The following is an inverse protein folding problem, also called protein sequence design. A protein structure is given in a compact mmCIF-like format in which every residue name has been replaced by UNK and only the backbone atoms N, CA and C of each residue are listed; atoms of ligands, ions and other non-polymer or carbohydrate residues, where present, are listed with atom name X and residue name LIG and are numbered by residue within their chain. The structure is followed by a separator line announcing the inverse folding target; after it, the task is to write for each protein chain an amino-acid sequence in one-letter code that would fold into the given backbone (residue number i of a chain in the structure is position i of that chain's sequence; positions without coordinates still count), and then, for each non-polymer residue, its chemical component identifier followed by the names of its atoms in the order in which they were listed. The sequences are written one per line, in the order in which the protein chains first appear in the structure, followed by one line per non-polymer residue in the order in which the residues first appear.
data_IF_265803583185
#
_entry.id   IF_265803583185
#
_cell.length_a   1.000
_cell.length_b   1.000
_cell.length_c   1.000
_cell.angle_alpha   90.00
_cell.angle_beta   90.00
_cell.angle_gamma   90.00
#
_symmetry.space_group_name_H-M   'P 1'
#
loop_
_entity.id
_entity.type
_entity.pdbx_description
1 polymer ?
#
# COMPACT_ATOMS: atom_id res chain seq x y z
N UNK A 1 -3.79 21.33 -35.81
CA UNK A 1 -4.03 21.04 -37.34
C UNK A 1 -3.10 20.63 -37.87
N UNK A 2 -2.36 19.05 -38.36
CA UNK A 2 -1.10 18.74 -39.03
C UNK A 2 -2.30 18.59 -40.44
N UNK A 3 -1.80 19.52 -41.58
CA UNK A 3 -2.41 19.23 -42.70
C UNK A 3 -2.23 18.24 -43.51
N UNK A 4 -1.64 16.88 -42.88
CA UNK A 4 -0.92 16.40 -43.74
C UNK A 4 -1.64 14.46 -44.03
N UNK A 5 -2.39 14.76 -42.67
CA UNK A 5 -3.41 13.10 -42.74
C UNK A 5 -4.69 13.39 -43.02
N UNK A 6 -5.34 12.59 -43.72
CA UNK A 6 -6.92 12.79 -43.91
C UNK A 6 -7.18 12.15 -42.56
N UNK A 7 -8.03 13.11 -41.63
CA UNK A 7 -8.83 12.66 -40.64
C UNK A 7 -10.53 12.94 -40.76
N UNK A 8 -10.94 11.35 -40.79
CA UNK A 8 -12.11 11.43 -40.93
C UNK A 8 -12.76 12.06 -39.67
N UNK A 9 -14.06 12.83 -39.62
CA UNK A 9 -14.78 13.76 -38.59
C UNK A 9 -16.43 13.60 -38.82
N UNK A 10 -17.16 13.51 -37.62
CA UNK A 10 -18.41 13.16 -37.46
C UNK A 10 -18.78 14.50 -37.26
N UNK A 11 -19.76 14.94 -37.68
CA UNK A 11 -20.63 15.72 -38.11
C UNK A 11 -22.10 15.51 -37.49
N UNK A 12 -22.77 16.24 -36.52
CA UNK A 12 -24.40 16.24 -36.25
C UNK A 12 -25.15 17.70 -36.52
N UNK A 13 -25.90 16.97 -37.80
CA UNK A 13 -27.76 18.02 -37.73
C UNK A 13 -28.41 18.19 -37.11
N UNK A 14 -28.85 19.50 -37.04
CA UNK A 14 -30.43 19.10 -36.57
C UNK A 14 -31.63 18.70 -37.42
N UNK A 15 -32.97 18.54 -37.30
CA UNK A 15 -34.10 18.50 -38.39
C UNK A 15 -33.94 19.70 -38.58
N UNK A 16 -33.90 20.92 -38.34
CA UNK A 16 -33.84 22.06 -39.29
C UNK A 16 -32.16 22.32 -39.71
N UNK A 17 -32.11 21.90 -40.65
CA UNK A 17 -30.40 20.89 -41.05
C UNK A 17 -29.37 22.28 -40.48
N UNK A 18 -29.49 22.88 -39.48
CA UNK A 18 -28.12 23.48 -38.23
C UNK A 18 -27.39 22.65 -37.70
N UNK A 19 -26.05 22.25 -38.28
CA UNK A 19 -25.22 21.57 -37.53
C UNK A 19 -25.30 22.34 -35.71
N UNK A 20 -24.62 20.99 -35.17
CA UNK A 20 -24.79 21.15 -34.05
C UNK A 20 -22.93 21.55 -33.78
N UNK A 21 -22.99 22.48 -32.60
CA UNK A 21 -21.49 22.90 -32.22
C UNK A 21 -21.63 23.32 -30.70
N UNK A 22 -20.40 23.54 -30.15
CA UNK A 22 -20.22 23.88 -28.77
C UNK A 22 -20.68 26.14 -29.12
N UNK A 23 -21.11 26.69 -28.63
CA UNK A 23 -21.60 27.76 -28.27
C UNK A 23 -20.00 28.56 -27.65
N UNK A 24 -19.76 29.84 -27.96
CA UNK A 24 -19.33 30.72 -27.57
C UNK A 24 -18.46 30.52 -25.71
N UNK A 25 -17.46 30.02 -25.56
CA UNK A 25 -16.83 30.14 -24.14
C UNK A 25 -17.37 28.35 -23.84
N UNK A 26 -18.34 27.66 -24.57
CA UNK A 26 -18.05 26.18 -24.14
C UNK A 26 -16.85 25.13 -24.80
N UNK A 27 -16.71 24.36 -23.95
CA UNK A 27 -15.61 23.03 -25.18
C UNK A 27 -16.21 22.82 -25.77
N UNK A 28 -17.52 22.08 -25.51
CA UNK A 28 -18.13 20.65 -25.98
C UNK A 28 -19.38 21.11 -25.92
N UNK A 29 -20.23 20.30 -26.56
CA UNK A 29 -21.65 20.38 -27.04
C UNK A 29 -22.25 18.73 -26.85
N UNK A 30 -23.07 18.55 -25.33
CA UNK A 30 -23.58 17.45 -25.35
C UNK A 30 -24.67 16.50 -26.25
N UNK A 31 -24.60 16.04 -26.72
CA UNK A 31 -25.96 15.72 -27.46
C UNK A 31 -26.44 13.55 -27.23
N UNK A 32 -27.80 13.91 -26.75
CA UNK A 32 -27.88 12.13 -26.96
C UNK A 32 -28.63 11.36 -28.16
N UNK A 33 -27.82 10.67 -28.93
CA UNK A 33 -28.34 9.94 -30.13
C UNK A 33 -28.67 8.78 -30.02
N UNK A 34 -29.84 8.43 -30.08
CA UNK A 34 -29.86 6.54 -29.90
C UNK A 34 -30.16 6.12 -28.29
N UNK A 35 -30.16 6.98 -27.47
CA UNK A 35 -29.66 6.69 -26.29
C UNK A 35 -28.47 7.14 -25.67
N UNK A 36 -27.23 6.87 -26.79
CA UNK A 36 -25.57 7.08 -26.67
C UNK A 36 -25.29 8.79 -26.01
N UNK A 37 -24.55 9.25 -25.19
CA UNK A 37 -23.99 10.65 -25.16
C UNK A 37 -23.02 10.79 -25.93
N UNK A 38 -23.02 12.15 -26.60
CA UNK A 38 -22.06 12.32 -27.97
C UNK A 38 -21.29 13.83 -27.32
N UNK A 39 -20.45 14.28 -27.43
CA UNK A 39 -19.97 15.48 -27.23
C UNK A 39 -19.47 16.72 -28.83
N UNK A 40 -19.70 17.15 -29.29
CA UNK A 40 -19.49 18.44 -29.98
C UNK A 40 -18.55 19.42 -29.79
N UNK A 41 -17.40 19.21 -30.32
CA UNK A 41 -17.00 21.06 -30.36
C UNK A 41 -16.95 22.06 -30.83
N UNK A 42 -16.44 22.97 -30.90
CA UNK A 42 -16.82 24.25 -31.71
C UNK A 42 -16.80 24.85 -33.08
N UNK A 43 -16.18 23.61 -33.51
CA UNK A 43 -15.92 23.89 -34.71
C UNK A 43 -17.38 22.55 -35.14
N UNK A 44 -18.19 22.02 -34.46
CA UNK A 44 -18.81 20.83 -34.53
C UNK A 44 -18.56 19.59 -34.74
N UNK A 45 -17.54 19.03 -34.86
CA UNK A 45 -16.72 17.95 -35.06
C UNK A 45 -17.00 17.15 -33.45
N UNK A 46 -17.07 15.59 -33.85
CA UNK A 46 -17.32 14.79 -32.62
C UNK A 46 -16.03 14.80 -32.17
N UNK A 47 -16.37 14.70 -30.88
CA UNK A 47 -15.09 14.38 -29.88
C UNK A 47 -15.08 13.05 -29.41
N UNK A 48 -13.93 12.51 -29.72
CA UNK A 48 -13.35 11.30 -29.26
C UNK A 48 -12.70 10.77 -28.43
N UNK A 49 -12.53 10.12 -27.96
CA UNK A 49 -11.21 9.51 -26.67
C UNK A 49 -11.33 10.64 -25.18
N UNK A 50 -9.71 11.42 -24.74
CA UNK A 50 -9.96 11.88 -23.78
C UNK A 50 -10.67 13.47 -24.13
N UNK A 51 -11.73 14.06 -23.31
CA UNK A 51 -11.90 15.25 -23.29
C UNK A 51 -12.23 15.70 -21.83
N UNK A 52 -11.84 17.19 -21.40
CA UNK A 52 -12.07 18.12 -20.06
C UNK A 52 -13.60 18.11 -20.66
N UNK A 53 -14.58 18.29 -19.86
CA UNK A 53 -15.87 18.98 -19.55
C UNK A 53 -15.94 19.99 -18.87
N UNK A 54 -16.61 20.92 -19.56
CA UNK A 54 -16.78 22.31 -18.99
C UNK A 54 -17.73 23.05 -17.92
N UNK A 55 -18.64 22.32 -17.81
CA UNK A 55 -19.35 22.08 -16.80
C UNK A 55 -18.94 21.68 -15.24
N UNK A 56 -17.39 20.93 -15.53
CA UNK A 56 -16.80 20.63 -14.28
C UNK A 56 -15.51 21.24 -14.26
N UNK A 57 -15.25 22.41 -15.27
CA UNK A 57 -13.96 23.49 -15.75
C UNK A 57 -13.76 24.10 -14.47
N UNK A 58 -15.32 24.79 -13.96
CA UNK A 58 -15.15 25.55 -12.85
C UNK A 58 -14.64 24.97 -11.61
N UNK A 59 -14.63 23.01 -11.17
CA UNK A 59 -13.62 22.65 -10.38
C UNK A 59 -12.64 21.99 -10.56
N UNK A 60 -12.22 22.75 -12.12
CA UNK A 60 -10.47 22.15 -12.46
C UNK A 60 -10.12 23.90 -12.69
N UNK A 61 -10.67 24.56 -12.52
CA UNK A 61 -9.88 26.21 -12.68
C UNK A 61 -9.04 26.31 -11.76
N UNK A 62 -8.49 25.38 -10.95
CA UNK A 62 -7.53 25.60 -10.50
C UNK A 62 -6.18 25.95 -11.37
N UNK A 63 -6.07 26.60 -11.61
CA UNK A 63 -4.47 27.27 -12.69
C UNK A 63 -3.20 26.11 -11.89
N UNK A 64 -3.05 26.20 -10.98
CA UNK A 64 -2.15 25.04 -9.83
C UNK A 64 -2.04 23.97 -10.35
N UNK A 65 -3.40 23.15 -10.10
CA UNK A 65 -3.79 21.83 -10.73
C UNK A 65 -3.70 21.80 -12.24
N UNK A 66 -3.86 22.53 -13.37
CA UNK A 66 -3.47 22.47 -14.51
C UNK A 66 -1.82 22.42 -14.72
N UNK A 67 -0.86 23.50 -14.01
CA UNK A 67 0.14 23.60 -14.20
C UNK A 67 1.20 22.65 -13.77
N UNK A 68 0.01 21.86 -12.40
CA UNK A 68 1.46 20.92 -11.63
C UNK A 68 1.13 19.51 -12.95
N UNK A 69 -0.18 19.42 -12.72
CA UNK A 69 -0.58 18.07 -14.63
C UNK A 69 0.26 18.04 -15.53
N UNK A 70 0.30 19.37 -16.07
CA UNK A 70 1.52 19.75 -17.06
C UNK A 70 2.66 19.45 -17.29
N UNK A 71 3.00 19.15 -15.81
CA UNK A 71 4.65 19.10 -15.29
C UNK A 71 4.98 18.48 -15.04
N UNK A 72 3.82 17.28 -14.18
CA UNK A 72 4.22 16.22 -13.18
C UNK A 72 4.55 15.07 -14.56
N UNK A 73 5.52 14.82 -14.36
CA UNK A 73 6.94 13.69 -15.26
C UNK A 73 6.64 12.66 -14.61
N UNK A 74 6.15 12.44 -12.94
CA UNK A 74 5.66 11.11 -12.76
C UNK A 74 4.36 10.91 -12.00
N UNK A 75 3.55 9.91 -11.80
CA UNK A 75 2.52 9.61 -11.00
C UNK A 75 2.64 10.14 -9.52
N UNK A 76 4.09 10.24 -8.75
CA UNK A 76 4.07 11.01 -7.37
C UNK A 76 3.68 12.34 -7.51
N UNK A 77 3.78 12.87 -8.21
CA UNK A 77 3.52 14.88 -8.74
C UNK A 77 1.95 14.48 -8.09
N UNK A 78 1.26 13.89 -8.64
CA UNK A 78 -0.41 14.09 -8.44
C UNK A 78 -0.70 13.46 -7.00
N UNK A 79 0.05 12.61 -6.00
CA UNK A 79 0.17 12.60 -4.82
C UNK A 79 -0.04 13.82 -3.60
N UNK A 80 -1.18 13.52 -2.64
CA UNK A 80 -0.95 14.51 -1.71
C UNK A 80 -1.92 16.31 -2.32
N UNK A 81 -2.25 16.45 -3.26
CA UNK A 81 -3.35 17.21 -3.58
C UNK A 81 -4.75 17.27 -4.15
N UNK A 82 -5.61 17.36 -2.89
CA UNK A 82 -7.41 16.85 -3.55
C UNK A 82 -7.91 17.93 -4.26
N UNK A 83 -7.08 18.56 -5.27
CA UNK A 83 -6.93 19.26 -6.49
C UNK A 83 -6.96 18.82 -7.43
N UNK A 84 -6.36 17.28 -7.76
CA UNK A 84 -5.81 16.47 -8.68
C UNK A 84 -7.21 15.69 -8.93
N UNK A 85 -7.45 15.06 -8.08
CA UNK A 85 -8.61 14.00 -8.19
C UNK A 85 -10.00 15.07 -8.50
N UNK A 86 -10.14 16.29 -7.86
CA UNK A 86 -11.00 17.12 -8.67
C UNK A 86 -10.99 16.88 -10.13
N UNK A 87 -9.70 17.52 -10.60
CA UNK A 87 -9.30 17.64 -12.46
C UNK A 87 -9.49 16.72 -12.60
N UNK A 88 -9.21 15.21 -12.38
CA UNK A 88 -9.43 14.22 -13.16
C UNK A 88 -10.51 13.59 -13.04
N UNK A 89 -11.44 13.72 -11.95
CA UNK A 89 -13.08 13.91 -12.04
C UNK A 89 -13.80 14.58 -13.41
N UNK A 90 -13.38 15.84 -13.80
CA UNK A 90 -13.77 16.14 -15.06
C UNK A 90 -13.57 16.15 -16.29
N UNK A 91 -12.77 15.14 -16.63
CA UNK A 91 -12.27 14.42 -17.53
C UNK A 91 -12.82 12.98 -18.14
N UNK A 92 -13.33 13.10 -19.37
CA UNK A 92 -14.60 12.29 -19.79
C UNK A 92 -13.77 11.45 -20.74
N UNK A 93 -13.98 10.01 -21.08
CA UNK A 93 -13.69 9.36 -22.20
C UNK A 93 -14.61 9.23 -23.21
N UNK A 94 -14.47 9.37 -24.25
CA UNK A 94 -15.28 9.21 -25.59
C UNK A 94 -14.78 7.98 -26.53
N UNK A 95 -15.54 7.01 -26.56
CA UNK A 95 -14.94 6.12 -27.96
C UNK A 95 -14.27 6.21 -29.09
N UNK A 96 -13.27 5.76 -29.65
CA UNK A 96 -12.63 5.92 -31.08
C UNK A 96 -13.58 7.05 -32.24
N UNK A 97 -12.85 7.42 -32.56
CA UNK A 97 -13.29 8.09 -33.69
C UNK A 97 -14.63 8.27 -34.16
N UNK A 98 -14.78 6.88 -34.31
CA UNK A 98 -15.87 5.82 -35.48
C UNK A 98 -16.81 5.62 -34.21
N UNK A 99 -17.00 5.50 -33.48
CA UNK A 99 -17.91 5.41 -32.34
C UNK A 99 -18.60 7.19 -31.20
N UNK A 100 -17.28 7.41 -30.81
CA UNK A 100 -17.60 8.58 -30.39
C UNK A 100 -18.46 8.77 -28.89
N UNK A 101 -18.85 7.38 -28.20
CA UNK A 101 -20.38 7.52 -27.67
C UNK A 101 -19.27 7.61 -26.41
N UNK A 102 -19.78 8.47 -25.68
CA UNK A 102 -19.01 8.76 -24.47
C UNK A 102 -19.03 7.30 -23.10
N UNK A 103 -18.44 7.18 -22.51
CA UNK A 103 -18.13 6.00 -21.95
C UNK A 103 -18.77 6.27 -20.34
N UNK A 104 -19.96 5.09 -19.61
CA UNK A 104 -20.37 5.80 -18.48
C UNK A 104 -21.10 4.25 -18.22
N UNK A 105 -21.14 4.61 -16.37
CA UNK A 105 -20.97 3.56 -15.79
C UNK A 105 -20.39 2.27 -16.54
N UNK A 106 -18.83 1.78 -16.40
CA UNK A 106 -18.10 0.85 -17.11
C UNK A 106 -16.76 1.27 -16.66
N UNK A 107 -16.09 -0.12 -16.87
CA UNK A 107 -14.76 -0.17 -16.50
C UNK A 107 -14.30 0.23 -18.43
N UNK A 108 -12.83 0.44 -18.63
CA UNK A 108 -11.82 1.22 -20.49
C UNK A 108 -10.79 0.81 -19.56
N UNK A 109 -10.03 0.30 -20.10
CA UNK A 109 -8.90 0.52 -20.43
C UNK A 109 -8.23 0.79 -21.65
N UNK A 110 -7.50 2.15 -21.51
CA UNK A 110 -6.73 3.40 -22.55
C UNK A 110 -5.39 3.99 -21.74
N UNK A 111 -5.10 4.06 -23.02
CA UNK A 111 -3.87 4.92 -22.49
C UNK A 111 -4.52 6.38 -22.24
N UNK A 112 -3.72 7.09 -20.94
CA UNK A 112 -4.20 7.87 -19.93
C UNK A 112 -4.25 9.44 -20.76
N UNK A 113 -4.71 10.46 -21.23
CA UNK A 113 -4.14 11.60 -21.62
C UNK A 113 -3.06 12.55 -21.32
N UNK A 114 -2.65 13.06 -21.75
CA UNK A 114 -1.10 13.57 -21.57
C UNK A 114 -1.40 14.54 -20.63
N UNK A 115 -2.38 15.55 -20.40
CA UNK A 115 -2.38 16.15 -18.75
C UNK A 115 -3.27 15.37 -17.63
N UNK A 116 -3.28 13.87 -17.98
CA UNK A 116 -3.79 13.56 -16.87
C UNK A 116 -2.66 12.39 -16.16
N UNK A 117 -1.83 11.65 -17.12
CA UNK A 117 -0.16 11.33 -16.64
C UNK A 117 0.45 11.11 -17.72
N UNK A 118 1.91 12.25 -18.05
CA UNK A 118 2.45 12.45 -19.04
C UNK A 118 3.29 11.17 -19.36
N UNK A 119 4.21 10.30 -18.30
CA UNK A 119 4.98 9.25 -18.69
C UNK A 119 3.45 7.77 -19.33
N UNK A 120 2.89 7.43 -18.91
CA UNK A 120 2.33 6.64 -19.34
C UNK A 120 1.61 6.86 -20.51
N UNK A 121 1.19 8.61 -21.01
CA UNK A 121 0.93 8.98 -21.85
C UNK A 121 2.13 8.72 -23.16
N UNK A 122 3.33 9.16 -22.80
CA UNK A 122 4.61 8.89 -23.80
C UNK A 122 5.07 7.11 -24.06
N UNK A 123 4.82 6.48 -23.10
CA UNK A 123 5.10 5.25 -23.51
C UNK A 123 4.15 4.45 -23.92
N UNK A 124 3.06 4.74 -24.19
CA UNK A 124 1.81 4.14 -24.57
C UNK A 124 1.39 3.26 -23.67
N UNK A 125 1.62 3.42 -22.39
CA UNK A 125 1.08 2.38 -21.25
C UNK A 125 -0.77 2.68 -21.34
N UNK A 126 -1.52 1.52 -21.35
CA UNK A 126 -2.88 1.65 -20.89
C UNK A 126 -3.20 1.39 -19.38
N UNK A 127 -4.18 1.80 -18.98
CA UNK A 127 -4.25 1.39 -18.09
C UNK A 127 -5.85 1.40 -17.62
N UNK A 128 -6.02 0.91 -16.41
CA UNK A 128 -7.34 0.46 -16.30
C UNK A 128 -8.11 2.21 -15.47
N UNK A 129 -9.60 2.35 -15.95
CA UNK A 129 -10.35 3.57 -15.45
C UNK A 129 -12.19 3.55 -15.45
N UNK A 130 -12.52 3.79 -14.17
CA UNK A 130 -14.12 3.14 -14.47
C UNK A 130 -14.70 5.15 -14.20
N UNK A 131 -15.78 4.93 -15.23
CA UNK A 131 -16.46 6.02 -15.38
C UNK A 131 -17.82 5.97 -14.65
N UNK A 132 -18.52 7.27 -13.69
CA UNK A 132 -19.83 6.51 -13.02
C UNK A 132 -20.89 7.17 -14.05
N UNK A 133 -22.18 6.89 -13.72
CA UNK A 133 -23.65 7.15 -14.92
C UNK A 133 -23.63 8.33 -15.53
N UNK A 134 -22.52 9.57 -15.00
CA UNK A 134 -22.36 10.99 -15.96
C UNK A 134 -20.98 10.84 -16.33
N UNK A 135 -20.27 9.97 -16.66
CA UNK A 135 -18.94 9.77 -17.24
C UNK A 135 -17.90 10.32 -16.36
N UNK A 136 -18.02 10.70 -15.25
CA UNK A 136 -17.27 11.37 -14.70
C UNK A 136 -16.06 10.38 -14.04
N UNK A 137 -14.89 10.25 -13.88
CA UNK A 137 -14.06 9.40 -13.22
C UNK A 137 -13.96 9.16 -11.74
N UNK A 138 -13.74 8.38 -11.54
CA UNK A 138 -13.24 7.76 -10.08
C UNK A 138 -12.05 7.74 -10.08
N UNK A 139 -11.63 8.63 -8.72
CA UNK A 139 -10.32 9.63 -8.55
C UNK A 139 -9.78 9.85 -7.15
N UNK A 140 -8.89 9.38 -6.56
CA UNK A 140 -8.42 9.47 -5.28
C UNK A 140 -9.28 9.06 -4.34
N UNK A 141 -9.57 7.71 -4.24
CA UNK A 141 -10.92 6.99 -3.60
C UNK A 141 -11.12 5.67 -3.32
N UNK A 142 -11.65 5.19 -2.64
CA UNK A 142 -11.87 4.18 -2.75
C UNK A 142 -13.47 3.78 -3.37
N UNK A 143 -14.22 2.98 -4.35
CA UNK A 143 -15.57 2.62 -4.88
C UNK A 143 -15.79 1.14 -4.63
N UNK A 144 -17.17 1.00 -4.21
CA UNK A 144 -17.85 -0.25 -4.20
C UNK A 144 -18.26 -0.13 -5.90
N UNK A 145 -18.00 -1.24 -6.65
CA UNK A 145 -18.31 -2.03 -7.76
C UNK A 145 -19.24 -2.82 -7.82
N UNK A 146 -20.12 -2.68 -8.07
CA UNK A 146 -21.26 -4.63 -8.21
C UNK A 146 -20.44 -5.27 -7.05
N UNK A 147 -20.20 -4.99 -5.66
CA UNK A 147 -20.31 -5.78 -4.65
C UNK A 147 -18.55 -5.60 -4.16
N UNK A 148 -17.73 -5.44 -5.04
CA UNK A 148 -16.40 -5.74 -5.30
C UNK A 148 -15.98 -3.96 -4.68
N UNK A 149 -14.43 -4.02 -3.70
CA UNK A 149 -14.15 -2.61 -3.30
C UNK A 149 -12.85 -2.59 -4.22
N UNK A 150 -12.73 -1.31 -5.02
CA UNK A 150 -11.36 -0.97 -5.68
C UNK A 150 -10.87 0.41 -5.15
N UNK A 151 -9.46 1.18 -5.12
CA UNK A 151 -9.37 2.10 -5.20
C UNK A 151 -8.54 3.11 -6.55
N UNK A 152 -9.12 3.94 -6.70
CA UNK A 152 -8.36 4.69 -7.96
C UNK A 152 -7.68 5.95 -7.26
N UNK A 153 -6.14 5.99 -8.04
CA UNK A 153 -5.20 6.90 -7.78
C UNK A 153 -6.16 8.88 -7.97
N UNK A 154 -5.11 9.66 -8.23
CA UNK A 154 -5.95 10.85 -7.97
C UNK A 154 -5.78 11.05 -9.44
N UNK A 155 -4.74 10.48 -10.22
CA UNK A 155 -5.04 10.55 -11.65
C UNK A 155 -5.74 9.39 -12.46
N UNK A 156 -6.85 8.47 -11.35
CA UNK A 156 -7.89 8.33 -12.24
C UNK A 156 -7.94 6.49 -12.63
N UNK A 157 -6.48 6.00 -12.17
CA UNK A 157 -5.85 4.86 -12.57
C UNK A 157 -6.35 3.79 -11.42
N UNK A 158 -6.67 3.04 -11.88
CA UNK A 158 -6.99 2.05 -10.80
C UNK A 158 -6.12 1.35 -10.25
N UNK A 159 -5.78 0.87 -9.11
CA UNK A 159 -5.07 0.62 -8.13
C UNK A 159 -4.62 -1.20 -8.00
N UNK A 160 -4.00 -1.39 -8.38
CA UNK A 160 -3.45 -3.17 -8.52
C UNK A 160 -2.08 -3.64 -7.57
N UNK A 161 -1.96 -4.80 -7.34
CA UNK A 161 -0.84 -5.29 -6.61
C UNK A 161 -1.09 -4.56 -4.85
N UNK A 162 0.39 -4.50 -3.87
CA UNK A 162 0.16 -4.38 -2.93
C UNK A 162 0.38 -3.04 -3.18
N UNK A 163 -0.22 -1.93 -1.84
CA UNK A 163 -0.22 -0.89 -1.71
C UNK A 163 -0.40 -0.50 -0.26
N UNK A 164 0.48 0.69 -0.04
CA UNK A 164 0.35 1.45 1.30
C UNK A 164 -0.23 2.84 0.91
N UNK A 165 -1.22 3.02 0.98
CA UNK A 165 -2.28 4.39 1.23
C UNK A 165 -2.48 4.84 1.99
N UNK A 166 -1.95 6.55 2.18
CA UNK A 166 -2.58 7.17 2.97
C UNK A 166 -3.91 8.25 3.07
N UNK A 167 -4.79 8.07 3.19
CA UNK A 167 -6.25 9.16 2.98
C UNK A 167 -6.10 10.26 3.91
N UNK A 168 -6.52 10.83 2.89
CA UNK A 168 -6.61 12.39 3.27
C UNK A 168 -8.14 12.98 3.44
N UNK A 169 -8.46 14.13 3.51
CA UNK A 169 -9.26 14.65 4.00
C UNK A 169 -10.90 14.23 2.99
N UNK A 170 -9.87 14.85 1.47
CA UNK A 170 -11.09 14.48 0.04
C UNK A 170 -10.59 13.42 -0.83
N UNK A 171 -9.32 13.19 -1.13
CA UNK A 171 -8.62 12.36 -1.41
C UNK A 171 -7.56 11.31 -0.87
N UNK A 172 -6.76 10.90 -1.99
CA UNK A 172 -5.88 9.93 -1.15
C UNK A 172 -4.80 10.99 -1.12
N UNK A 173 -4.08 11.04 -0.22
CA UNK A 173 -2.89 12.09 0.60
C UNK A 173 -1.84 11.64 -0.09
N UNK A 174 -1.56 10.36 -0.29
CA UNK A 174 -0.27 9.62 -0.88
C UNK A 174 -0.41 8.09 -1.01
N UNK A 175 0.40 7.67 -1.87
CA UNK A 175 0.31 6.18 -2.20
C UNK A 175 1.59 5.46 -2.55
N UNK A 176 2.07 4.68 -1.67
CA UNK A 176 3.51 3.92 -1.89
C UNK A 176 3.26 2.57 -2.66
N UNK A 177 4.60 2.14 -3.08
CA UNK A 177 4.78 0.95 -3.90
C UNK A 177 4.18 1.22 -5.08
N UNK A 178 4.42 2.10 -5.93
CA UNK A 178 3.89 1.95 -7.51
C UNK A 178 4.57 1.54 -8.61
N UNK A 179 3.90 1.39 -9.54
CA UNK A 179 4.44 0.69 -10.93
C UNK A 179 5.63 0.16 -11.35
N UNK A 180 6.85 1.45 -10.91
CA UNK A 180 7.96 1.83 -11.42
C UNK A 180 8.73 0.88 -10.97
N UNK A 181 10.10 0.99 -11.12
CA UNK A 181 11.35 0.07 -11.08
C UNK A 181 12.02 0.93 -9.26
N UNK A 182 11.12 1.74 -9.10
CA UNK A 182 11.62 1.97 -7.40
C UNK A 182 9.93 1.69 -6.54
N UNK A 183 10.22 0.08 -6.85
CA UNK A 183 9.42 -0.58 -5.37
C UNK A 183 10.12 -0.79 -4.22
N UNK A 184 9.72 0.17 -3.41
CA UNK A 184 9.95 0.23 -1.82
C UNK A 184 10.39 -1.17 -1.25
N UNK A 185 9.48 -2.30 -1.93
CA UNK A 185 9.53 -3.59 -1.22
C UNK A 185 9.96 -4.40 -2.02
N UNK A 186 11.07 -4.42 -3.24
CA UNK A 186 11.42 -5.83 -3.64
C UNK A 186 11.75 -7.01 -3.29
N UNK A 187 11.88 -7.04 -1.39
CA UNK A 187 12.08 -8.30 -1.18
C UNK A 187 11.65 -8.22 0.95
N UNK A 188 10.94 -8.92 1.40
CA UNK A 188 10.39 -9.27 2.75
C UNK A 188 11.00 -8.70 3.48
N UNK A 189 12.56 -8.07 3.55
CA UNK A 189 13.23 -7.34 4.42
C UNK A 189 13.34 -5.82 4.22
N UNK A 190 13.07 -4.82 2.78
CA UNK A 190 12.63 -3.97 2.53
C UNK A 190 11.21 -3.85 3.14
N UNK A 191 9.88 -4.64 2.67
CA UNK A 191 8.99 -4.58 2.61
C UNK A 191 8.44 -3.96 4.56
N UNK A 192 9.78 -4.67 5.29
CA UNK A 192 9.29 -4.59 7.21
C UNK A 192 10.16 -2.83 6.93
N UNK A 193 10.93 -2.90 6.69
CA UNK A 193 12.06 -1.32 6.87
C UNK A 193 10.94 -0.43 6.22
N UNK A 194 10.54 -0.33 5.06
CA UNK A 194 9.06 0.27 4.65
C UNK A 194 7.63 0.76 5.68
N UNK A 195 7.66 -0.69 5.85
CA UNK A 195 5.96 -0.95 6.26
C UNK A 195 5.81 -0.12 7.54
N UNK A 196 6.96 -0.44 8.40
CA UNK A 196 6.89 0.42 9.97
C UNK A 196 7.09 2.03 9.74
N UNK A 197 7.74 2.56 8.72
CA UNK A 197 8.37 4.09 8.71
C UNK A 197 6.71 4.26 8.34
N UNK A 198 6.28 3.71 7.08
CA UNK A 198 4.93 4.28 6.46
C UNK A 198 3.70 4.24 7.41
N UNK A 199 3.83 3.01 8.30
CA UNK A 199 2.71 2.28 9.28
C UNK A 199 2.30 3.63 10.12
N UNK A 200 3.94 4.11 10.98
CA UNK A 200 3.69 5.10 12.33
C UNK A 200 4.17 6.29 12.38
N UNK A 201 4.98 7.12 11.63
CA UNK A 201 5.04 8.28 11.67
C UNK A 201 3.93 8.96 10.50
N UNK A 202 3.29 7.95 9.51
CA UNK A 202 3.07 8.46 8.71
C UNK A 202 1.57 8.24 8.05
N UNK A 203 1.11 7.53 8.81
CA UNK A 203 -0.65 7.03 8.82
C UNK A 203 -1.10 6.18 7.78
N UNK A 204 -0.05 5.94 6.76
CA UNK A 204 -0.09 4.99 5.79
C UNK A 204 -1.10 3.14 6.17
N UNK A 205 -1.48 2.90 5.59
CA UNK A 205 -2.47 1.21 5.33
C UNK A 205 -1.90 0.29 4.35
N UNK A 206 -1.60 -0.28 4.79
CA UNK A 206 -1.72 -1.37 3.55
C UNK A 206 -2.49 -1.87 3.25
N UNK A 207 -2.83 -2.44 1.51
CA UNK A 207 -4.08 -2.65 1.15
C UNK A 207 -3.61 -4.02 -0.16
N UNK A 208 -3.79 -4.96 -0.48
CA UNK A 208 -3.64 -5.54 -1.70
C UNK A 208 -4.87 -5.97 -2.25
N UNK A 209 -4.97 -5.06 -4.35
CA UNK A 209 -5.74 -4.66 -4.97
C UNK A 209 -5.82 -5.76 -6.20
N UNK A 210 -5.36 -7.31 -5.90
CA UNK A 210 -4.95 -8.56 -6.81
C UNK A 210 -4.21 -8.50 -7.49
N UNK A 211 -4.02 -9.20 -8.80
CA UNK A 211 -3.24 -8.61 -10.09
C UNK A 211 -3.87 -7.68 -10.50
N UNK A 212 -2.25 -7.62 -12.26
CA UNK A 212 -2.83 -6.58 -12.97
C UNK A 212 -4.04 -6.27 -13.20
N UNK A 213 -5.12 -6.78 -13.83
CA UNK A 213 -6.04 -6.95 -14.69
C UNK A 213 -8.05 -7.00 -13.29
N UNK A 214 -7.42 -7.35 -12.35
CA UNK A 214 -8.58 -7.63 -11.19
C UNK A 214 -8.75 -6.28 -10.20
N UNK A 215 -7.85 -5.60 -9.47
CA UNK A 215 -8.26 -4.53 -9.13
C UNK A 215 -8.89 -4.41 -7.57
N UNK A 216 -9.13 -5.60 -7.54
CA UNK A 216 -10.21 -6.09 -6.55
C UNK A 216 -9.52 -6.15 -5.01
N UNK A 217 -9.76 -5.28 -3.89
CA UNK A 217 -9.27 -5.34 -2.37
C UNK A 217 -10.09 -6.74 -1.98
N UNK A 218 -8.68 -7.15 -1.23
CA UNK A 218 -8.41 -8.30 -1.16
C UNK A 218 -8.89 -8.36 0.46
N UNK A 219 -9.54 -9.46 1.60
CA UNK A 219 -9.65 -9.38 2.78
C UNK A 219 -9.63 -11.05 3.31
N UNK A 220 -9.12 -11.05 4.73
CA UNK A 220 -8.54 -12.16 5.64
C UNK A 220 -7.42 -12.32 4.67
N UNK A 221 -6.82 -14.07 5.14
CA UNK A 221 -5.79 -14.39 4.58
C UNK A 221 -5.62 -14.43 2.98
N UNK A 222 -4.54 -13.88 2.80
CA UNK A 222 -4.29 -13.85 1.34
C UNK A 222 -2.61 -14.44 1.31
N UNK A 223 -2.43 -15.31 -0.14
CA UNK A 223 -1.27 -15.43 -0.22
C UNK A 223 -0.83 -14.68 -1.28
N UNK A 224 0.50 -14.14 -1.50
CA UNK A 224 0.97 -13.46 -2.62
C UNK A 224 2.27 -13.25 -3.18
N UNK A 225 2.45 -13.52 -4.13
CA UNK A 225 3.67 -13.92 -4.56
C UNK A 225 4.48 -12.95 -4.28
N UNK A 226 5.44 -12.61 -3.92
CA UNK A 226 6.54 -11.55 -3.04
C UNK A 226 7.88 -11.85 -3.46
N UNK A 227 8.42 -11.21 -4.29
CA UNK A 227 10.15 -11.82 -4.59
C UNK A 227 9.88 -13.36 -4.98
N UNK A 228 9.21 -14.09 -5.99
CA UNK A 228 9.08 -14.96 -6.16
C UNK A 228 8.72 -16.28 -5.21
N UNK A 229 8.65 -15.84 -4.19
CA UNK A 229 7.62 -16.64 -2.56
C UNK A 229 6.55 -15.90 -2.54
N UNK A 230 5.97 -17.47 -1.91
CA UNK A 230 4.44 -17.52 -1.58
C UNK A 230 4.46 -16.98 -0.33
N UNK A 231 4.30 -15.18 -0.15
CA UNK A 231 4.06 -15.16 1.96
C UNK A 231 2.61 -14.69 1.80
N UNK A 232 2.77 -15.05 3.12
CA UNK A 232 1.41 -14.80 3.45
C UNK A 232 0.83 -13.38 4.39
N UNK A 233 -0.47 -13.13 3.96
CA UNK A 233 -0.90 -12.15 4.29
C UNK A 233 -2.10 -11.79 5.01
N UNK A 234 -2.13 -10.89 6.28
CA UNK A 234 -3.60 -11.00 6.19
C UNK A 234 -4.42 -9.53 6.50
N UNK A 235 -5.44 -9.20 5.57
CA UNK A 235 -6.30 -7.84 5.55
C UNK A 235 -7.36 -8.35 6.36
N UNK A 236 -8.34 -7.21 7.26
CA UNK A 236 -9.20 -7.22 7.86
C UNK A 236 -10.37 -7.35 7.20
N UNK A 237 -11.43 -8.58 7.68
CA UNK A 237 -12.49 -8.76 6.83
C UNK A 237 -13.45 -7.63 7.17
N UNK A 238 -13.46 -6.71 8.13
CA UNK A 238 -14.95 -5.47 8.26
C UNK A 238 -14.63 -4.49 9.30
N UNK A 239 -15.26 -3.85 9.14
CA UNK A 239 -15.32 -2.75 10.02
C UNK A 239 -14.44 -1.39 9.14
N UNK A 240 -14.12 -0.21 10.18
CA UNK A 240 -13.36 1.10 9.64
C UNK A 240 -11.89 0.75 8.81
N UNK A 241 -11.52 -0.30 9.17
CA UNK A 241 -10.25 -0.73 8.82
C UNK A 241 -10.45 -1.86 7.21
N UNK A 242 -11.45 -2.46 7.38
CA UNK A 242 -12.11 -3.21 6.11
C UNK A 242 -10.64 -3.27 4.84
N UNK A 243 -10.15 -4.26 4.63
CA UNK A 243 -9.09 -4.36 3.84
C UNK A 243 -7.75 -4.01 4.17
N UNK A 244 -7.80 -3.23 5.38
CA UNK A 244 -6.03 -2.90 5.52
C UNK A 244 -5.49 -4.05 6.24
N UNK A 245 -4.31 -4.16 6.14
CA UNK A 245 -3.24 -4.99 6.51
C UNK A 245 -2.84 -4.90 7.83
N UNK A 246 -3.34 -6.20 8.93
CA UNK A 246 -3.14 -6.59 10.35
C UNK A 246 -2.10 -6.45 10.64
N UNK A 247 -1.59 -5.08 11.70
CA UNK A 247 -0.65 -5.30 12.87
C UNK A 247 -0.62 -5.58 13.54
N UNK A 248 0.22 -6.51 14.31
CA UNK A 248 -0.69 -7.45 15.90
C UNK A 248 -0.74 -8.62 15.44
N UNK A 249 -1.52 -9.30 16.32
CA UNK A 249 -1.58 -10.38 16.41
C UNK A 249 -3.67 -11.01 15.88
N UNK A 250 -2.99 -11.80 15.26
CA UNK A 250 -4.45 -12.07 14.79
C UNK A 250 -4.50 -13.86 14.62
N UNK A 251 -5.47 -14.29 14.76
CA UNK A 251 -5.25 -15.49 14.83
C UNK A 251 -4.16 -16.14 15.23
N UNK A 252 -3.54 -16.42 16.50
CA UNK A 252 -2.48 -16.69 16.91
C UNK A 252 -1.24 -16.55 16.37
N UNK A 253 -1.28 -15.61 15.39
CA UNK A 253 -0.16 -15.16 14.29
C UNK A 253 -0.10 -14.01 14.42
N UNK A 254 1.68 -13.31 14.33
CA UNK A 254 1.95 -11.79 14.21
C UNK A 254 2.64 -11.21 12.95
N UNK A 255 1.99 -10.19 12.85
CA UNK A 255 1.70 -9.28 11.58
C UNK A 255 2.20 -7.90 11.89
N UNK A 256 3.31 -7.75 10.69
CA UNK A 256 3.56 -6.41 10.49
C UNK A 256 2.75 -5.75 8.98
N UNK A 257 1.69 -4.73 9.41
CA UNK A 257 1.26 -4.06 7.88
C UNK A 257 0.66 -4.91 7.09
N UNK A 258 -0.01 -6.48 7.73
CA UNK A 258 -1.00 -7.71 6.65
C UNK A 258 0.48 -8.63 6.26
N UNK A 259 1.56 -8.32 6.46
CA UNK A 259 2.68 -9.89 6.10
C UNK A 259 2.84 -10.33 7.53
N UNK A 260 3.06 -12.03 7.37
CA UNK A 260 2.86 -12.75 8.55
C UNK A 260 4.23 -12.86 9.04
N UNK A 261 4.74 -12.27 10.22
CA UNK A 261 6.13 -12.62 10.98
C UNK A 261 6.42 -13.94 11.08
N UNK A 262 7.26 -14.78 10.72
CA UNK A 262 7.88 -16.14 10.89
C UNK A 262 9.02 -16.09 10.59
N UNK A 263 9.40 -17.36 11.55
CA UNK A 263 10.83 -17.56 11.40
C UNK A 263 10.85 -18.61 9.90
N UNK A 264 11.95 -18.68 9.66
CA UNK A 264 12.28 -19.75 8.51
C UNK A 264 12.46 -21.11 8.88
N UNK A 265 12.15 -22.11 7.94
CA UNK A 265 12.14 -23.81 8.09
C UNK A 265 13.52 -24.04 9.10
N UNK A 266 14.60 -23.27 8.69
CA UNK A 266 15.88 -23.62 9.49
C UNK A 266 16.13 -22.88 10.69
N UNK A 267 16.06 -21.36 10.90
CA UNK A 267 16.41 -20.80 11.39
C UNK A 267 15.33 -21.62 12.99
N UNK A 268 13.95 -22.07 12.65
CA UNK A 268 13.37 -22.23 13.80
C UNK A 268 12.41 -21.79 14.39
N UNK A 269 13.33 -20.29 15.02
CA UNK A 269 12.68 -19.39 15.35
C UNK A 269 13.43 -17.98 14.88
N UNK A 270 12.63 -16.54 15.16
CA UNK A 270 12.94 -15.67 15.46
C UNK A 270 13.04 -14.45 16.50
N UNK A 271 13.74 -13.47 16.65
CA UNK A 271 13.48 -12.84 17.46
C UNK A 271 12.66 -11.42 16.70
N UNK A 272 11.60 -11.18 17.26
CA UNK A 272 10.58 -9.59 17.08
C UNK A 272 11.02 -8.27 17.68
N UNK A 273 11.19 -7.36 17.53
CA UNK A 273 11.29 -6.66 18.40
C UNK A 273 9.89 -5.75 17.71
N UNK A 274 9.26 -5.32 19.36
CA UNK A 274 7.46 -4.94 19.46
C UNK A 274 7.81 -3.73 20.02
N UNK A 275 8.15 -2.74 19.41
CA UNK A 275 8.14 -1.02 19.69
C UNK A 275 6.60 -0.84 19.73
N UNK A 276 6.88 -0.19 21.30
CA UNK A 276 5.50 1.05 21.50
C UNK A 276 5.83 1.79 21.74
N UNK A 277 5.11 3.05 20.82
CA UNK A 277 5.50 4.69 21.27
C UNK A 277 3.96 5.27 21.37
N UNK A 278 3.85 6.41 21.67
CA UNK A 278 2.98 7.52 21.84
C UNK A 278 2.80 8.33 20.53
N UNK A 279 2.13 8.33 19.46
CA UNK A 279 2.29 9.29 18.78
C UNK A 279 1.02 9.82 18.44
N UNK A 280 0.78 11.69 18.80
CA UNK A 280 -0.46 12.11 18.47
C UNK A 280 -1.45 11.92 20.06
N UNK A 281 -1.02 11.51 20.54
CA UNK A 281 -1.86 11.22 22.28
C UNK A 281 -2.68 8.92 21.50
N UNK A 282 -2.26 8.92 20.51
CA UNK A 282 -2.65 7.29 20.30
C UNK A 282 -1.20 6.78 20.82
N UNK A 283 -1.69 5.30 21.31
CA UNK A 283 -0.44 4.35 20.89
C UNK A 283 0.04 3.58 19.81
N UNK A 284 1.14 3.23 19.16
CA UNK A 284 1.64 2.81 18.17
C UNK A 284 2.08 1.55 18.23
N UNK A 285 2.13 0.50 17.53
CA UNK A 285 3.04 -0.88 18.13
C UNK A 285 3.43 -1.10 16.63
N UNK A 286 5.06 -1.37 16.54
CA UNK A 286 5.09 -1.66 15.27
C UNK A 286 5.98 -3.16 15.70
N UNK A 287 6.19 -3.84 14.80
CA UNK A 287 7.07 -5.47 14.78
C UNK A 287 8.26 -5.37 13.96
N UNK A 288 9.27 -5.70 14.31
CA UNK A 288 10.74 -5.44 13.17
C UNK A 288 11.26 -7.18 13.61
N UNK A 289 11.60 -7.70 12.20
CA UNK A 289 12.67 -9.15 12.80
C UNK A 289 13.96 -8.67 12.58
N UNK A 290 14.61 -9.33 13.42
CA UNK A 290 15.76 -9.09 13.78
C UNK A 290 16.10 -10.44 12.69
N UNK A 291 17.57 -10.47 13.27
CA UNK A 291 18.28 -11.44 11.83
C UNK A 291 18.50 -12.94 12.62
N UNK A 292 19.13 -12.75 13.60
CA UNK A 292 19.95 -13.77 14.65
C UNK A 292 19.86 -13.11 15.87
N UNK A 293 20.45 -14.31 17.24
CA UNK A 293 20.32 -13.93 18.21
C UNK A 293 21.48 -12.79 18.46
N UNK A 294 22.89 -12.97 17.92
CA UNK A 294 23.66 -11.54 18.20
C UNK A 294 22.86 -10.58 18.00
N UNK A 295 22.76 -10.17 16.71
CA UNK A 295 21.97 -8.89 16.54
C UNK A 295 20.89 -8.47 17.50
N UNK A 296 20.09 -9.01 18.02
CA UNK A 296 18.98 -9.06 19.15
C UNK A 296 20.00 -8.65 20.57
N UNK A 297 21.32 -9.37 20.53
CA UNK A 297 21.61 -8.75 22.13
C UNK A 297 22.92 -7.85 21.96
N UNK A 298 22.64 -7.30 20.58
CA UNK A 298 23.65 -6.01 20.38
C UNK A 298 22.77 -4.66 19.94
N UNK A 299 21.60 -4.93 20.16
CA UNK A 299 20.88 -3.50 19.99
C UNK A 299 20.80 -2.92 21.43
N UNK A 300 20.66 -1.71 21.27
CA UNK A 300 20.94 -0.21 22.40
C UNK A 300 20.32 -0.84 23.45
N UNK A 301 19.04 -1.01 23.75
CA UNK A 301 18.08 -1.10 24.63
C UNK A 301 18.00 -2.45 25.46
N UNK A 302 19.32 -3.06 24.56
CA UNK A 302 18.97 -4.90 25.39
C UNK A 302 20.35 -4.97 26.15
N UNK A 303 20.28 -5.43 27.02
CA UNK A 303 21.55 -5.73 28.14
C UNK A 303 21.73 -7.16 28.39
N UNK A 304 22.31 -7.57 27.69
CA UNK A 304 22.58 -8.96 28.04
C UNK A 304 24.12 -9.52 29.30
N UNK A 305 23.16 -9.96 30.35
CA UNK A 305 24.14 -10.02 31.58
C UNK A 305 24.95 -11.18 31.19
N UNK A 306 26.09 -11.29 31.44
CA UNK A 306 26.94 -12.78 31.32
C UNK A 306 26.84 -13.41 32.67
N UNK A 307 26.02 -15.01 32.58
CA UNK A 307 26.22 -15.23 33.57
C UNK A 307 26.75 -16.26 34.12
N UNK A 308 27.94 -16.48 33.16
CA UNK A 308 29.40 -17.28 33.39
C UNK A 308 30.24 -16.60 33.94
N UNK A 309 30.13 -15.64 34.07
CA UNK A 309 31.26 -14.32 34.61
C UNK A 309 31.33 -14.79 36.09
N UNK A 310 32.48 -14.73 36.82
CA UNK A 310 33.26 -15.09 38.07
C UNK A 310 32.30 -16.91 38.26
N UNK A 311 32.50 -17.66 37.57
CA UNK A 311 31.55 -19.06 38.14
C UNK A 311 33.14 -20.47 37.94
N UNK A 312 32.69 -21.12 38.39
CA UNK A 312 33.11 -22.51 38.07
C UNK A 312 32.87 -23.46 37.59
N UNK A 313 33.47 -24.66 37.36
CA UNK A 313 32.85 -25.49 36.36
C UNK A 313 31.68 -26.31 36.97
N UNK A 314 31.72 -26.45 38.12
CA UNK A 314 30.24 -26.80 38.94
C UNK A 314 29.47 -26.23 39.48
N UNK A 315 29.85 -24.73 39.09
CA UNK A 315 28.72 -23.64 39.53
C UNK A 315 27.52 -23.65 39.03
N UNK A 316 26.19 -24.01 39.42
CA UNK A 316 25.07 -23.78 38.97
C UNK A 316 24.38 -22.45 38.79
N UNK A 317 24.39 -22.17 37.62
CA UNK A 317 23.80 -21.13 36.67
C UNK A 317 22.40 -21.19 36.46
N UNK A 318 21.78 -19.94 36.94
CA UNK A 318 20.02 -20.21 36.54
C UNK A 318 19.99 -19.77 35.02
N UNK A 319 19.47 -20.43 34.21
CA UNK A 319 19.22 -20.25 32.83
C UNK A 319 17.28 -19.79 32.54
N UNK A 320 17.01 -19.28 33.74
CA UNK A 320 15.75 -18.63 33.44
C UNK A 320 14.81 -19.63 33.62
N UNK A 321 13.59 -19.35 34.04
CA UNK A 321 11.98 -20.18 34.61
C UNK A 321 12.33 -21.32 35.62
N UNK A 322 13.84 -20.60 36.42
CA UNK A 322 13.64 -21.57 37.73
C UNK A 322 14.17 -23.03 37.26
N UNK A 323 15.32 -22.96 35.86
CA UNK A 323 16.25 -23.85 35.57
C UNK A 323 17.35 -23.65 35.84
N UNK A 324 18.01 -24.96 36.06
CA UNK A 324 19.59 -24.49 36.50
C UNK A 324 20.73 -25.56 35.15
N UNK A 325 21.72 -25.13 35.12
CA UNK A 325 22.39 -26.15 34.56
C UNK A 325 23.69 -25.91 35.02
N UNK A 326 25.14 -26.59 34.83
CA UNK A 326 26.37 -26.05 35.45
C UNK A 326 26.68 -25.48 34.35
N UNK A 327 27.76 -24.79 35.17
CA UNK A 327 28.51 -23.77 34.14
C UNK A 327 29.36 -24.47 33.23
N UNK A 328 29.72 -25.95 33.18
CA UNK A 328 30.69 -26.23 32.05
C UNK A 328 30.07 -27.23 31.38
N UNK A 329 28.30 -27.38 31.26
CA UNK A 329 27.47 -27.22 30.11
C UNK A 329 27.12 -26.37 29.51
N UNK A 330 27.70 -25.11 29.69
CA UNK A 330 27.66 -23.97 28.56
C UNK A 330 28.40 -23.12 27.85
N UNK A 331 28.01 -23.22 26.98
CA UNK A 331 29.46 -22.40 26.58
C UNK A 331 28.99 -20.97 26.41
N UNK A 332 27.70 -20.36 26.54
CA UNK A 332 27.48 -19.05 26.34
C UNK A 332 25.95 -18.92 27.43
N UNK A 333 25.94 -17.99 28.60
CA UNK A 333 24.47 -18.00 29.12
C UNK A 333 24.12 -16.17 29.44
N UNK A 334 23.06 -15.82 28.93
CA UNK A 334 22.97 -14.29 29.05
C UNK A 334 21.39 -14.16 30.04
N UNK A 335 21.10 -13.38 31.02
CA UNK A 335 20.12 -12.70 31.19
C UNK A 335 19.90 -11.49 30.68
N UNK A 336 18.82 -11.76 30.02
CA UNK A 336 18.08 -10.31 29.24
C UNK A 336 17.74 -9.48 30.26
N UNK A 337 17.69 -8.32 30.12
CA UNK A 337 16.96 -7.23 30.47
C UNK A 337 17.05 -5.84 29.59
N UNK A 338 15.93 -5.10 29.43
CA UNK A 338 15.75 -4.18 28.61
C UNK A 338 16.08 -2.47 29.60
N UNK A 339 16.49 -1.80 28.95
CA UNK A 339 16.94 -0.36 28.88
C UNK A 339 16.04 0.48 28.01
N UNK A 340 15.55 1.51 28.78
CA UNK A 340 14.62 2.45 27.98
C UNK A 340 15.76 3.77 26.93
N UNK A 341 16.07 3.00 26.26
CA UNK A 341 17.29 4.18 25.42
C UNK A 341 16.63 5.32 24.48
N UNK A 342 15.45 5.16 24.32
CA UNK A 342 14.31 6.71 23.91
C UNK A 342 13.33 6.96 24.78
N UNK A 343 12.94 7.60 25.46
CA UNK A 343 12.19 8.38 25.84
C UNK A 343 10.60 8.05 26.07
N UNK A 344 10.62 8.31 24.47
CA UNK A 344 9.28 8.26 23.71
C UNK A 344 8.77 6.45 23.30
N UNK A 345 10.15 5.57 23.48
CA UNK A 345 10.06 3.79 22.73
C UNK A 345 10.09 3.10 23.77
N UNK A 346 9.28 2.08 23.85
CA UNK A 346 9.31 0.87 24.46
C UNK A 346 9.53 -0.28 23.60
N UNK A 347 10.26 -0.68 24.00
CA UNK A 347 10.98 -1.94 22.91
C UNK A 347 10.43 -3.45 24.15
N UNK A 348 9.86 -4.40 23.30
CA UNK A 348 9.72 -5.71 23.99
C UNK A 348 10.34 -6.62 22.90
N UNK A 349 10.65 -7.67 23.02
CA UNK A 349 11.64 -8.40 22.33
C UNK A 349 10.96 -9.98 22.52
N UNK A 350 10.26 -10.66 21.78
CA UNK A 350 9.01 -11.69 21.83
C UNK A 350 9.61 -12.16 20.87
N UNK A 351 9.66 -13.86 20.69
CA UNK A 351 9.87 -14.85 19.88
C UNK A 351 8.88 -15.55 19.19
N UNK A 352 9.05 -15.68 18.19
CA UNK A 352 8.81 -15.72 17.11
C UNK A 352 8.54 -17.03 16.25
N UNK A 353 8.00 -18.01 16.19
CA UNK A 353 7.98 -19.74 15.16
C UNK A 353 7.84 -19.51 13.77
N UNK A 354 8.36 -21.09 12.89
CA UNK A 354 7.37 -20.89 11.67
C UNK A 354 6.45 -20.51 11.51
N UNK A 355 5.62 -20.71 12.08
CA UNK A 355 3.87 -20.49 12.32
C UNK A 355 3.49 -19.19 12.21
N UNK A 356 4.27 -18.16 12.60
CA UNK A 356 4.13 -17.01 12.99
C UNK A 356 3.38 -17.05 14.93
N UNK A 357 3.47 -17.92 15.65
CA UNK A 357 3.28 -17.64 16.63
C UNK A 357 4.22 -17.24 17.40
N UNK A 358 3.42 -16.14 18.56
CA UNK A 358 4.55 -15.91 19.81
C UNK A 358 4.68 -17.13 20.79
N UNK A 359 6.16 -17.32 21.28
CA UNK A 359 6.00 -18.52 22.04
C UNK A 359 6.24 -17.71 23.65
N UNK A 360 4.91 -17.95 23.68
CA UNK A 360 4.51 -17.64 25.37
C UNK A 360 5.23 -18.91 26.39
N UNK A 361 5.66 -19.91 25.95
CA UNK A 361 5.95 -21.21 26.83
C UNK A 361 7.40 -21.09 27.75
N UNK A 362 7.07 -21.67 28.92
CA UNK A 362 8.63 -21.58 29.23
C UNK A 362 9.23 -22.75 28.77
N UNK A 363 8.83 -23.00 27.45
CA UNK A 363 9.96 -24.13 26.43
C UNK A 363 11.25 -23.71 26.95
N UNK A 364 12.24 -25.44 26.12
CA UNK A 364 13.82 -24.99 25.78
C UNK A 364 13.20 -24.78 24.34
N UNK A 365 13.45 -23.29 23.63
CA UNK A 365 13.33 -23.15 22.21
C UNK A 365 14.66 -22.76 21.69
N UNK A 366 14.83 -23.67 20.83
CA UNK A 366 16.60 -24.25 20.36
C UNK A 366 16.15 -23.88 19.05
N UNK A 367 16.70 -22.64 18.51
CA UNK A 367 17.11 -22.29 16.96
C UNK A 367 18.03 -23.18 16.18
N UNK A 368 17.88 -22.82 14.69
CA UNK A 368 18.87 -23.53 13.75
C UNK A 368 20.31 -23.36 14.46
N UNK A 369 20.70 -21.78 15.30
CA UNK A 369 22.07 -21.68 15.54
C UNK A 369 22.91 -22.56 16.24
N UNK A 370 21.89 -23.02 17.37
CA UNK A 370 22.27 -23.62 18.83
C UNK A 370 21.82 -23.00 19.86
N UNK A 371 21.02 -21.90 20.03
CA UNK A 371 20.82 -20.89 20.84
C UNK A 371 19.49 -21.10 21.38
N UNK A 372 19.52 -21.24 22.51
CA UNK A 372 18.21 -21.46 23.54
C UNK A 372 17.85 -20.38 24.04
N UNK A 373 16.63 -20.16 23.35
CA UNK A 373 15.65 -18.92 24.25
C UNK A 373 14.46 -19.23 25.44
N UNK A 374 14.52 -18.56 26.70
CA UNK A 374 13.86 -18.55 27.84
C UNK A 374 12.90 -17.60 27.50
N UNK A 375 11.57 -17.35 27.50
CA UNK A 375 10.44 -16.34 27.37
C UNK A 375 9.74 -16.50 28.86
N UNK A 376 9.25 -15.84 28.79
CA UNK A 376 8.43 -15.83 29.71
C UNK A 376 6.49 -15.86 29.56
N UNK A 377 5.76 -15.34 30.23
CA UNK A 377 4.57 -15.34 30.17
C UNK A 377 3.86 -14.63 28.71
N UNK A 378 4.35 -13.59 28.15
CA UNK A 378 4.00 -12.78 27.37
C UNK A 378 4.50 -13.24 26.28
N UNK A 379 5.85 -14.11 26.01
CA UNK A 379 6.47 -14.34 25.01
C UNK A 379 7.81 -13.77 24.91
N UNK A 380 8.47 -12.92 26.40
CA UNK A 380 9.18 -11.61 26.43
C UNK A 380 10.30 -11.96 26.55
N UNK A 381 11.26 -12.43 25.79
CA UNK A 381 12.89 -13.21 26.07
C UNK A 381 13.58 -12.49 27.55
N UNK A 382 13.99 -13.85 28.13
CA UNK A 382 14.40 -13.37 29.42
C UNK A 382 15.66 -13.92 29.75
N UNK A 383 15.87 -14.77 29.14
CA UNK A 383 17.51 -15.70 28.58
C UNK A 383 17.82 -16.07 27.36
N UNK A 384 19.17 -15.95 27.23
CA UNK A 384 19.33 -16.81 26.31
C UNK A 384 20.55 -17.11 26.83
N UNK A 385 20.86 -18.61 25.86
CA UNK A 385 22.39 -19.76 26.38
C UNK A 385 22.31 -20.87 25.09
N UNK A 386 24.07 -21.32 25.19
CA UNK A 386 24.12 -22.47 24.51
C UNK A 386 24.78 -22.82 25.29
#
# INVERSE_FOLDING_TARGET
FNDDDDQTRWFYFKSNGKKLYADNGERTKDKTINGKKYAFDEYGAMVAEWSLDEDDEKKASDTEAQEAASTASTSEAWEGNGKYAKYTQAWKYYNSVEDGSRVSKGWFKVVPAEMLNKEKYDDDEESWYYADGSGNLYAGEFKTIKGKKYAFRNDGRMLTGLKFIKEGDEDFADVKADDDDSRPFDNEDDFFDNAIEFYEPNGYKCYYFGGDDDGAMRTGKTTINYDGENTSFYFEKSGGKKGAGVTGEKDDKLYQSGMLLKADSDDKYIVVDKATKTVNGKTVVTYDKLDDAKDFMDQDDVVATNLLENTTADTRVNIGNNSNKKAEDLTEAYKISFTQSDEDVKHEYVLVNTSGKVIDSKGKNKDGNDYYYVTDSKGVITNVYV
#
